data_IF_904692248277
#
_entry.id   IF_904692248277
#
_cell.length_a   1.000
_cell.length_b   1.000
_cell.length_c   1.000
_cell.angle_alpha   90.00
_cell.angle_beta   90.00
_cell.angle_gamma   90.00
#
_symmetry.space_group_name_H-M   'P 1'
#
loop_
_entity.id
_entity.type
_entity.pdbx_description
1 polymer ?
#
# COMPACT_ATOMS: atom_id res chain seq x y z
N UNK A 1 22.50 15.76 -10.53
CA UNK A 1 22.47 15.46 -8.86
C UNK A 1 23.01 13.63 -8.51
N UNK A 2 23.01 13.34 -9.74
CA UNK A 2 23.22 11.76 -9.83
C UNK A 2 25.11 11.19 -9.63
N UNK A 3 26.22 11.97 -9.59
CA UNK A 3 27.70 12.30 -9.49
C UNK A 3 27.90 11.93 -7.98
N UNK A 4 26.91 12.40 -7.10
CA UNK A 4 27.51 12.64 -5.93
C UNK A 4 27.75 11.24 -4.93
N UNK A 5 26.16 10.67 -5.18
CA UNK A 5 25.84 9.32 -4.84
C UNK A 5 27.11 7.90 -5.06
N UNK A 6 27.89 8.11 -6.14
CA UNK A 6 28.56 7.50 -6.79
C UNK A 6 30.02 7.03 -5.95
N UNK A 7 30.08 8.63 -5.82
CA UNK A 7 31.35 8.62 -4.90
C UNK A 7 31.93 7.64 -3.82
N UNK A 8 30.18 7.31 -3.10
CA UNK A 8 30.28 6.77 -2.01
C UNK A 8 30.68 4.99 -1.93
N UNK A 9 30.38 4.76 -2.99
CA UNK A 9 30.59 3.15 -3.53
C UNK A 9 32.01 3.07 -3.45
N UNK A 10 33.39 3.86 -4.05
CA UNK A 10 34.45 3.35 -3.98
C UNK A 10 35.06 3.17 -2.77
N UNK A 11 34.23 3.83 -1.51
CA UNK A 11 34.94 3.87 -0.09
C UNK A 11 34.42 2.29 0.63
N UNK A 12 33.57 1.66 0.04
CA UNK A 12 33.06 0.03 0.69
C UNK A 12 33.95 -0.44 -0.04
N UNK A 13 34.86 -1.10 0.91
CA UNK A 13 36.03 -2.25 0.37
C UNK A 13 35.33 -2.90 -0.83
N UNK A 14 36.39 -3.24 -1.91
CA UNK A 14 35.54 -4.58 -2.72
C UNK A 14 35.50 -6.04 -2.03
N UNK A 15 35.64 -6.09 -0.78
CA UNK A 15 35.75 -7.42 -0.41
C UNK A 15 34.19 -7.93 0.32
N UNK A 16 34.13 -9.29 -0.67
CA UNK A 16 32.55 -9.73 0.02
C UNK A 16 31.06 -9.09 -0.34
N UNK A 17 30.25 -9.65 -0.93
CA UNK A 17 28.51 -9.62 -1.61
C UNK A 17 27.91 -9.27 -0.33
N UNK A 18 28.49 -8.50 0.69
CA UNK A 18 27.43 -7.75 1.95
C UNK A 18 26.96 -6.29 1.51
N UNK A 19 25.67 -6.21 1.55
CA UNK A 19 25.09 -5.17 1.09
C UNK A 19 25.14 -4.11 2.66
N UNK A 20 25.95 -4.48 3.49
CA UNK A 20 26.42 -4.07 4.83
C UNK A 20 26.95 -2.61 4.84
N UNK A 21 25.96 -1.68 5.46
CA UNK A 21 26.31 -0.09 5.44
C UNK A 21 27.67 -0.14 6.50
N UNK A 22 28.23 0.68 6.69
CA UNK A 22 29.80 0.79 7.96
C UNK A 22 28.56 1.95 8.60
N UNK A 23 29.00 1.71 10.00
CA UNK A 23 28.68 2.76 11.24
C UNK A 23 28.28 3.90 11.09
N UNK A 24 29.43 4.50 10.55
CA UNK A 24 29.01 6.18 10.08
C UNK A 24 28.31 6.98 8.86
N UNK A 25 27.86 6.13 8.28
CA UNK A 25 26.72 6.00 6.61
C UNK A 25 25.72 6.52 6.96
N UNK A 26 24.88 6.00 7.81
CA UNK A 26 23.73 6.13 7.75
C UNK A 26 23.13 7.59 8.46
N UNK A 27 23.99 8.36 8.57
CA UNK A 27 23.30 9.59 9.05
C UNK A 27 24.01 10.68 7.73
N UNK A 28 24.91 10.35 7.04
CA UNK A 28 25.16 10.96 5.75
C UNK A 28 23.89 10.82 4.57
N UNK A 29 23.25 9.13 4.70
CA UNK A 29 22.44 9.02 3.65
C UNK A 29 21.19 9.49 3.88
N UNK A 30 20.73 9.79 5.63
CA UNK A 30 19.85 10.61 5.71
C UNK A 30 19.73 11.86 5.73
N UNK A 31 20.85 12.67 5.74
CA UNK A 31 21.07 14.13 5.46
C UNK A 31 21.29 14.39 3.86
N UNK A 32 21.77 13.94 3.46
CA UNK A 32 21.47 13.48 1.88
C UNK A 32 20.56 13.45 0.94
N UNK A 33 19.58 12.75 1.49
CA UNK A 33 18.56 12.24 1.06
C UNK A 33 17.37 12.93 0.72
N UNK A 34 16.93 13.72 2.55
CA UNK A 34 16.20 14.27 3.08
C UNK A 34 16.82 15.59 4.29
N UNK A 35 17.18 16.56 3.37
CA UNK A 35 17.86 18.08 4.00
C UNK A 35 17.68 18.58 5.18
N UNK A 36 16.27 18.50 5.68
CA UNK A 36 15.62 18.74 7.00
C UNK A 36 15.65 17.86 7.70
N UNK A 37 16.27 16.62 7.81
CA UNK A 37 16.31 15.95 8.35
C UNK A 37 16.94 15.63 9.79
N UNK A 38 16.14 15.66 11.01
CA UNK A 38 17.02 15.85 12.43
C UNK A 38 16.72 14.83 13.22
N UNK A 39 17.77 13.60 13.23
CA UNK A 39 18.00 12.37 14.02
C UNK A 39 17.45 12.85 15.57
N UNK A 40 16.35 12.78 15.84
CA UNK A 40 15.99 13.05 17.29
C UNK A 40 16.29 11.49 18.53
N UNK A 41 16.28 10.42 17.91
CA UNK A 41 16.50 9.89 19.28
C UNK A 41 17.49 8.51 17.84
N UNK A 42 18.50 8.14 18.80
CA UNK A 42 19.24 6.90 17.63
C UNK A 42 19.00 5.33 19.37
N UNK A 43 18.74 4.56 18.75
CA UNK A 43 18.75 3.29 19.33
C UNK A 43 20.37 2.72 19.12
N UNK A 44 20.88 2.95 18.12
CA UNK A 44 21.89 2.59 17.95
C UNK A 44 22.43 3.33 16.10
N UNK A 45 23.84 2.53 15.48
CA UNK A 45 23.86 3.03 14.35
C UNK A 45 23.00 2.59 13.34
N UNK A 46 22.64 1.90 13.46
CA UNK A 46 21.81 1.59 12.11
C UNK A 46 20.48 1.96 12.64
N UNK A 47 19.34 2.14 13.82
CA UNK A 47 18.19 2.56 14.04
C UNK A 47 18.45 3.79 14.60
N UNK A 48 17.54 4.56 13.72
CA UNK A 48 17.30 6.10 14.34
C UNK A 48 15.66 6.19 13.91
N UNK A 49 15.23 7.11 14.72
CA UNK A 49 14.28 8.10 14.47
C UNK A 49 14.71 9.39 14.52
N UNK A 50 14.01 9.82 12.91
CA UNK A 50 14.08 11.01 11.66
C UNK A 50 12.90 12.23 12.37
N UNK A 51 13.21 12.92 12.52
CA UNK A 51 12.09 13.98 12.43
C UNK A 51 12.19 14.77 10.98
N UNK A 52 11.70 14.86 9.98
CA UNK A 52 11.48 15.17 8.80
C UNK A 52 10.57 16.04 8.12
N UNK A 53 10.77 17.46 7.34
CA UNK A 53 9.64 17.83 6.46
C UNK A 53 8.65 16.93 5.99
N UNK A 54 7.43 17.08 5.79
CA UNK A 54 7.00 16.75 4.42
C UNK A 54 7.19 16.81 3.12
N UNK A 55 7.63 18.10 2.72
CA UNK A 55 8.15 18.09 1.35
C UNK A 55 9.62 17.16 1.57
N UNK A 56 9.97 17.07 2.13
CA UNK A 56 11.76 16.33 2.23
C UNK A 56 11.54 15.11 1.91
N UNK A 57 10.22 14.52 2.42
CA UNK A 57 9.73 13.12 2.30
C UNK A 57 9.55 12.64 1.16
N UNK A 58 8.20 13.71 0.53
CA UNK A 58 8.45 13.50 -0.93
C UNK A 58 9.23 13.65 -2.18
N UNK A 59 10.35 13.77 -1.49
CA UNK A 59 11.28 14.38 -2.74
C UNK A 59 12.25 13.18 -2.63
N UNK A 60 12.58 12.54 -1.25
CA UNK A 60 13.35 11.51 -1.29
C UNK A 60 12.95 10.28 -1.88
N UNK A 61 14.32 9.42 -2.33
CA UNK A 61 13.79 8.35 -2.44
C UNK A 61 13.25 6.87 -1.98
N UNK A 62 11.75 7.08 -1.66
CA UNK A 62 11.19 6.23 -0.89
C UNK A 62 10.19 5.30 -2.15
N UNK A 63 10.77 4.33 -1.63
CA UNK A 63 9.64 3.17 -2.75
C UNK A 63 9.07 1.99 -1.68
N UNK A 64 8.10 1.51 -2.46
CA UNK A 64 7.53 0.02 -1.80
C UNK A 64 8.23 -0.95 -1.60
N UNK A 65 7.74 -1.03 -0.08
CA UNK A 65 8.78 -2.71 0.20
C UNK A 65 7.74 -4.17 -0.50
N UNK A 66 8.85 -4.91 -0.97
CA UNK A 66 8.11 -5.68 -2.24
C UNK A 66 6.87 -6.53 -0.99
N UNK A 67 6.64 -6.77 -0.14
CA UNK A 67 5.92 -7.62 0.46
C UNK A 67 4.19 -6.52 1.12
N UNK A 68 4.73 -5.22 0.91
CA UNK A 68 3.27 -4.25 0.99
C UNK A 68 2.48 -4.54 0.04
N UNK A 69 1.13 -4.76 0.49
CA UNK A 69 -0.24 -5.01 -0.76
C UNK A 69 -0.15 -3.60 -1.44
N UNK A 70 -0.38 -3.46 -2.96
CA UNK A 70 -0.87 -1.90 -3.15
C UNK A 70 -1.64 -1.47 -2.93
N UNK A 71 -1.57 0.00 -2.17
CA UNK A 71 -2.16 0.86 -1.52
C UNK A 71 -3.42 0.64 -1.95
N UNK A 72 -4.17 0.80 -1.37
CA UNK A 72 -5.89 1.12 -1.75
C UNK A 72 -6.22 2.40 -1.75
N UNK A 73 -6.32 2.70 -2.90
CA UNK A 73 -6.65 4.37 -3.62
C UNK A 73 -7.72 4.98 -2.86
N UNK A 74 -9.04 4.27 -2.60
CA UNK A 74 -10.05 5.06 -1.96
C UNK A 74 -9.63 5.26 -0.37
N UNK A 75 -9.12 4.43 0.37
CA UNK A 75 -8.17 4.84 1.25
C UNK A 75 -7.39 5.87 1.39
N UNK A 76 -6.44 6.18 0.46
CA UNK A 76 -5.34 7.19 0.38
C UNK A 76 -6.47 8.51 0.11
N UNK A 77 -7.47 8.67 -0.40
CA UNK A 77 -7.95 9.60 -1.00
C UNK A 77 -8.83 10.18 0.51
N UNK A 78 -9.33 8.98 1.05
CA UNK A 78 -10.28 9.50 2.49
C UNK A 78 -9.33 10.55 3.36
N UNK A 79 -7.54 9.57 3.57
CA UNK A 79 -6.58 10.27 4.55
C UNK A 79 -6.24 11.63 3.73
N UNK A 80 -6.28 11.55 2.32
CA UNK A 80 -6.07 12.89 1.95
C UNK A 80 -7.17 14.00 2.48
N UNK A 81 -8.27 13.91 2.00
CA UNK A 81 -9.48 14.38 2.50
C UNK A 81 -9.52 14.57 3.62
N UNK A 82 -8.99 13.97 4.74
CA UNK A 82 -9.65 14.35 6.00
C UNK A 82 -7.88 15.00 6.63
N UNK A 83 -6.74 15.13 6.33
CA UNK A 83 -5.73 15.99 6.48
C UNK A 83 -6.14 17.10 5.55
N UNK A 84 -6.53 17.25 4.58
CA UNK A 84 -6.65 18.62 4.34
C UNK A 84 -8.10 19.58 4.67
N UNK A 85 -9.29 18.64 5.07
CA UNK A 85 -10.37 19.19 6.20
C UNK A 85 -9.42 19.51 7.28
N UNK A 86 -9.37 19.04 8.05
CA UNK A 86 -8.79 18.95 9.40
C UNK A 86 -7.91 19.88 9.83
N UNK A 87 -7.17 20.17 8.39
CA UNK A 87 -5.81 20.77 8.80
C UNK A 87 -4.39 19.83 10.23
N UNK A 88 -4.88 19.31 10.62
CA UNK A 88 -4.21 17.94 11.19
C UNK A 88 -2.90 17.52 10.53
N UNK A 89 -1.84 18.04 10.79
CA UNK A 89 -0.40 16.96 10.26
C UNK A 89 -0.90 15.40 10.89
N UNK A 90 0.51 14.47 10.46
CA UNK A 90 0.31 13.03 10.61
C UNK A 90 0.77 13.16 11.69
N UNK A 91 0.47 12.45 12.71
CA UNK A 91 1.00 12.68 14.20
C UNK A 91 1.43 11.07 14.29
N UNK A 92 1.29 9.57 13.86
CA UNK A 92 2.04 8.59 13.57
C UNK A 92 3.34 8.35 13.03
N UNK A 93 4.11 7.86 13.02
CA UNK A 93 5.43 7.39 12.67
C UNK A 93 5.53 6.59 11.42
N UNK A 94 6.40 6.87 10.52
CA UNK A 94 6.55 6.33 9.20
C UNK A 94 7.35 4.89 9.62
N UNK A 95 7.51 3.87 9.08
CA UNK A 95 8.39 2.84 9.51
C UNK A 95 9.21 2.37 7.52
N UNK A 96 10.24 2.80 7.58
CA UNK A 96 11.26 2.56 6.49
C UNK A 96 13.01 2.05 6.72
N UNK A 97 12.99 1.27 5.82
CA UNK A 97 14.29 0.57 6.15
C UNK A 97 14.78 1.00 4.59
N UNK A 98 16.15 1.17 4.67
CA UNK A 98 17.43 1.69 3.59
C UNK A 98 17.22 0.24 2.83
N UNK A 99 17.33 0.34 1.74
CA UNK A 99 17.89 -0.55 0.57
C UNK A 99 18.96 -0.01 -0.28
N UNK A 100 20.09 -0.75 0.27
CA UNK A 100 21.39 -0.66 0.02
C UNK A 100 21.54 -0.86 -1.88
N UNK A 101 20.92 -1.47 -2.70
CA UNK A 101 20.41 -2.13 -3.64
C UNK A 101 20.12 -1.19 -4.42
N UNK A 102 18.77 -0.66 -4.17
CA UNK A 102 18.10 0.34 -4.65
C UNK A 102 17.72 1.67 -4.36
N UNK A 103 19.36 2.03 -3.36
CA UNK A 103 19.30 3.38 -2.91
C UNK A 103 18.39 4.25 -2.85
N UNK A 104 17.69 3.45 -1.81
CA UNK A 104 15.80 4.05 -1.46
C UNK A 104 15.43 3.20 0.12
N UNK A 105 14.46 4.08 0.41
CA UNK A 105 14.36 3.59 1.87
C UNK A 105 12.49 3.25 1.34
N UNK A 106 12.83 1.45 1.50
CA UNK A 106 11.67 0.87 1.35
C UNK A 106 10.15 1.16 2.72
N UNK A 107 9.32 1.27 2.47
CA UNK A 107 8.04 2.04 3.36
C UNK A 107 7.39 0.77 4.19
N UNK A 108 7.87 0.44 4.96
CA UNK A 108 6.95 -1.34 5.85
C UNK A 108 5.65 -0.40 5.85
N UNK A 109 5.50 0.60 6.87
CA UNK A 109 4.62 1.00 7.32
C UNK A 109 3.88 2.50 7.03
N UNK A 110 3.06 3.27 6.34
CA UNK A 110 2.70 4.40 6.26
C UNK A 110 2.74 4.22 4.71
N UNK A 111 2.50 3.48 3.81
CA UNK A 111 2.33 3.29 2.58
C UNK A 111 1.10 4.57 2.09
N UNK A 112 -0.12 4.44 2.40
CA UNK A 112 -1.56 4.64 2.56
C UNK A 112 -1.03 6.20 2.62
N UNK A 113 -0.67 6.63 3.95
CA UNK A 113 -0.86 7.76 3.94
C UNK A 113 0.48 8.80 3.13
N UNK A 114 1.58 8.27 2.96
CA UNK A 114 2.82 8.31 2.09
C UNK A 114 2.13 8.45 0.09
N UNK A 115 1.09 7.99 0.32
CA UNK A 115 0.55 7.77 -1.11
C UNK A 115 -0.78 9.38 -0.61
N UNK A 116 -1.30 9.39 0.22
CA UNK A 116 -2.13 10.40 0.58
C UNK A 116 -1.30 11.62 0.26
N UNK A 117 -0.37 12.09 0.77
CA UNK A 117 0.52 13.13 0.94
C UNK A 117 1.04 13.30 -0.76
N UNK A 118 1.52 12.37 -1.62
CA UNK A 118 1.40 12.71 -3.18
C UNK A 118 0.22 12.86 -3.87
N UNK A 119 -0.98 12.29 -3.56
CA UNK A 119 -2.09 12.57 -4.12
C UNK A 119 -2.39 14.59 -3.40
N UNK A 120 -2.09 14.96 -2.67
CA UNK A 120 -2.37 16.27 -1.66
C UNK A 120 -1.08 17.22 -2.82
N UNK A 121 0.03 16.40 -2.74
CA UNK A 121 1.32 16.84 -3.99
C UNK A 121 0.84 17.31 -5.34
N UNK A 122 0.73 15.92 -5.81
CA UNK A 122 -0.08 16.27 -7.21
C UNK A 122 -1.30 17.43 -7.61
N UNK A 123 -2.48 17.13 -6.73
CA UNK A 123 -3.32 17.94 -6.54
C UNK A 123 -3.32 19.47 -6.42
N UNK A 124 -2.05 19.97 -6.39
CA UNK A 124 -1.32 21.25 -6.36
C UNK A 124 -1.00 21.45 -7.95
N UNK A 125 -0.91 20.36 -9.17
CA UNK A 125 -0.42 20.58 -10.33
C UNK A 125 -1.50 20.58 -11.16
N UNK A 126 -2.66 20.04 -10.73
CA UNK A 126 -4.14 19.57 -11.77
C UNK A 126 -5.28 19.96 -10.98
N UNK A 127 -6.03 20.25 -11.56
CA UNK A 127 -7.48 20.42 -10.79
C UNK A 127 -8.40 19.05 -10.92
N UNK A 128 -8.12 18.58 -10.71
CA UNK A 128 -8.36 16.96 -10.27
C UNK A 128 -10.27 17.25 -9.34
N UNK A 129 -10.98 16.84 -9.80
CA UNK A 129 -12.74 16.83 -9.70
C UNK A 129 -13.12 16.75 -8.41
N UNK A 130 -11.95 17.35 -7.38
CA UNK A 130 -12.60 17.36 -6.13
C UNK A 130 -13.21 18.06 -5.64
N UNK A 131 -14.37 18.30 -6.49
CA UNK A 131 -15.07 19.62 -6.94
C UNK A 131 -16.00 20.17 -5.40
N UNK A 132 -15.98 18.81 -4.13
CA UNK A 132 -16.32 19.34 -3.22
C UNK A 132 -15.58 19.48 -2.34
N UNK A 133 -14.19 20.48 -2.46
CA UNK A 133 -13.72 21.05 -1.97
C UNK A 133 -13.63 22.81 -2.33
N UNK A 134 -14.28 23.13 -3.02
CA UNK A 134 -14.49 24.19 -3.81
C UNK A 134 -14.79 25.51 -2.63
N UNK A 135 -15.40 24.88 -1.31
CA UNK A 135 -15.62 25.51 -0.27
C UNK A 135 -14.20 26.46 0.86
N UNK A 136 -13.22 25.87 0.46
CA UNK A 136 -11.86 26.17 0.87
C UNK A 136 -11.26 26.79 -0.20
N UNK A 137 -11.90 28.03 -0.38
CA UNK A 137 -11.14 29.19 -1.16
C UNK A 137 -10.23 28.81 -1.73
N UNK A 138 -9.75 29.36 -3.35
CA UNK A 138 -8.52 29.09 -3.88
C UNK A 138 -6.55 29.36 -3.25
N UNK A 139 -6.67 28.89 -2.11
CA UNK A 139 -5.65 29.45 -1.40
C UNK A 139 -4.89 28.34 -1.75
N UNK A 140 -3.49 28.49 -2.19
CA UNK A 140 -2.27 28.04 -2.47
C UNK A 140 -1.86 28.38 -0.85
N UNK A 141 -2.07 28.99 0.00
CA UNK A 141 -1.58 28.91 0.99
C UNK A 141 -1.93 28.05 1.89
N UNK A 142 -3.09 27.31 1.76
CA UNK A 142 -3.74 26.35 2.44
C UNK A 142 -2.94 24.77 2.72
N UNK A 143 -2.28 24.62 1.60
CA UNK A 143 -1.41 23.44 1.19
C UNK A 143 0.29 23.66 2.01
N UNK A 144 0.45 25.19 1.97
CA UNK A 144 2.30 25.40 2.56
C UNK A 144 2.11 24.83 3.72
N UNK A 145 1.51 24.78 4.66
CA UNK A 145 1.53 24.60 6.59
C UNK A 145 1.95 23.19 5.90
N UNK A 146 1.07 22.50 5.32
CA UNK A 146 1.30 21.01 5.21
C UNK A 146 2.72 20.73 4.92
N UNK A 147 3.55 21.15 3.56
CA UNK A 147 4.65 20.52 3.31
C UNK A 147 6.13 21.38 4.19
N UNK A 148 5.70 22.47 4.74
CA UNK A 148 6.54 22.72 5.83
C UNK A 148 5.87 22.17 7.12
N UNK A 149 4.87 21.53 7.36
CA UNK A 149 4.98 20.32 8.69
C UNK A 149 6.14 19.41 9.17
N UNK A 150 6.49 19.08 9.68
CA UNK A 150 7.20 17.85 10.24
C UNK A 150 6.69 16.82 10.90
N UNK A 151 6.97 15.55 10.61
CA UNK A 151 6.68 14.05 10.60
C UNK A 151 7.78 13.27 11.39
N UNK A 152 7.62 11.98 11.99
CA UNK A 152 8.88 11.32 12.35
C UNK A 152 8.83 10.14 11.61
N UNK A 153 10.10 9.65 11.19
CA UNK A 153 10.40 8.48 10.41
C UNK A 153 10.99 7.13 11.42
N UNK A 154 11.01 6.36 11.75
CA UNK A 154 11.50 5.34 12.15
C UNK A 154 12.87 4.54 11.19
N UNK A 155 13.42 4.54 11.11
CA UNK A 155 14.75 4.03 9.65
C UNK A 155 15.52 3.63 10.43
N UNK A 156 15.53 2.17 9.56
CA UNK A 156 16.86 1.16 9.72
C UNK A 156 17.35 0.85 8.67
N UNK A 157 18.49 0.34 9.00
CA UNK A 157 19.95 0.33 8.22
C UNK A 157 20.14 -0.82 8.67
N UNK A 158 20.83 -1.68 7.47
CA UNK A 158 21.34 -3.30 7.56
C UNK A 158 20.19 -4.13 8.04
N UNK A 159 18.98 -3.92 8.14
CA UNK A 159 18.02 -4.83 8.71
C UNK A 159 18.01 -5.93 7.73
N UNK A 160 17.99 -7.62 7.80
CA UNK A 160 17.99 -8.51 6.94
C UNK A 160 16.97 -8.42 6.72
N UNK A 161 16.61 -9.66 5.72
CA UNK A 161 15.07 -9.69 5.27
C UNK A 161 14.29 -10.61 6.15
N UNK A 162 14.69 -11.15 6.92
CA UNK A 162 13.62 -12.14 7.76
C UNK A 162 13.52 -10.90 8.78
N UNK A 163 14.29 -10.05 8.96
CA UNK A 163 13.96 -8.98 10.29
C UNK A 163 13.00 -7.71 10.28
N UNK A 164 13.10 -7.40 8.37
CA UNK A 164 12.13 -6.57 7.94
C UNK A 164 10.91 -7.01 7.60
N UNK A 165 10.55 -8.48 7.42
CA UNK A 165 9.03 -9.51 7.16
C UNK A 165 8.50 -9.30 8.76
N UNK A 166 9.48 -10.04 9.78
CA UNK A 166 9.24 -9.78 11.12
C UNK A 166 8.73 -8.26 11.58
N UNK A 167 9.29 -7.36 11.23
CA UNK A 167 9.14 -5.66 11.84
C UNK A 167 7.57 -5.13 10.83
N UNK A 168 7.39 -5.72 9.95
CA UNK A 168 6.88 -5.07 8.93
C UNK A 168 5.28 -6.27 9.69
N UNK A 169 5.34 -7.52 9.79
CA UNK A 169 3.81 -8.62 10.21
C UNK A 169 3.75 -7.66 11.60
N UNK A 170 4.71 -7.55 12.69
CA UNK A 170 4.30 -7.00 14.07
C UNK A 170 3.62 -5.01 13.78
N UNK A 171 3.97 -4.94 12.32
CA UNK A 171 3.46 -3.51 12.54
C UNK A 171 2.04 -3.39 11.70
N UNK A 172 1.29 -4.64 11.09
CA UNK A 172 0.08 -4.94 10.42
C UNK A 172 -0.42 -5.78 11.21
N UNK A 173 -0.80 -6.27 11.95
CA UNK A 173 -1.24 -6.95 13.16
C UNK A 173 -2.87 -6.54 13.33
N UNK A 174 -2.97 -5.79 13.10
CA UNK A 174 -4.33 -5.17 13.28
C UNK A 174 -5.22 -5.29 12.09
N UNK A 175 -4.76 -5.49 10.81
CA UNK A 175 -5.22 -5.70 9.37
C UNK A 175 -4.46 -6.74 8.81
N UNK A 176 -3.88 -8.15 8.85
CA UNK A 176 -3.23 -9.54 8.48
C UNK A 176 -2.91 -8.97 7.29
N UNK A 177 -2.00 -9.07 7.26
CA UNK A 177 -1.30 -9.27 5.36
C UNK A 177 -1.98 -10.28 4.66
N UNK A 178 -2.58 -10.81 3.85
CA UNK A 178 -2.37 -12.10 3.40
C UNK A 178 -1.38 -12.76 3.10
N UNK A 179 -1.18 -14.31 3.39
CA UNK A 179 -0.23 -15.08 3.73
C UNK A 179 0.34 -15.09 2.64
N UNK A 180 -0.62 -14.81 1.20
CA UNK A 180 -0.16 -14.92 0.04
C UNK A 180 1.19 -13.81 -0.42
N UNK A 181 1.34 -12.76 0.30
CA UNK A 181 2.32 -11.90 0.32
C UNK A 181 3.48 -12.41 1.13
N UNK A 182 3.42 -13.46 1.92
CA UNK A 182 4.35 -13.60 2.87
C UNK A 182 4.93 -15.01 2.53
N UNK A 183 4.55 -15.94 1.79
CA UNK A 183 5.23 -16.96 0.70
C UNK A 183 5.33 -16.81 0.11
N UNK A 184 6.58 -17.32 -0.54
CA UNK A 184 7.41 -18.08 -1.87
C UNK A 184 6.31 -17.88 -3.20
N UNK A 185 4.87 -17.65 -2.74
CA UNK A 185 4.62 -17.64 -4.16
C UNK A 185 5.44 -16.76 -5.28
N UNK A 186 5.38 -17.47 -6.70
CA UNK A 186 5.98 -16.73 -7.80
C UNK A 186 5.73 -15.74 -8.44
N UNK A 187 6.56 -14.82 -8.46
CA UNK A 187 6.25 -13.60 -8.59
C UNK A 187 4.86 -13.14 -9.49
N UNK A 188 5.32 -14.06 -10.58
CA UNK A 188 4.09 -14.67 -11.48
C UNK A 188 2.93 -15.01 -10.52
N UNK A 189 2.26 -15.69 -10.04
CA UNK A 189 1.00 -16.07 -8.96
C UNK A 189 0.31 -14.78 -8.82
N UNK A 190 1.45 -13.70 -8.25
CA UNK A 190 1.28 -12.58 -7.26
C UNK A 190 1.08 -11.63 -8.10
N UNK A 191 1.70 -11.44 -9.62
CA UNK A 191 1.00 -10.14 -10.59
C UNK A 191 -0.30 -10.43 -10.89
N UNK A 192 -0.67 -12.54 -11.51
CA UNK A 192 -2.11 -12.09 -11.90
C UNK A 192 -2.94 -12.14 -11.02
N UNK A 193 -2.85 -12.36 -9.81
CA UNK A 193 -4.11 -12.90 -8.53
C UNK A 193 -4.25 -10.26 -8.90
N UNK A 194 -2.93 -10.00 -8.56
CA UNK A 194 -3.51 -8.69 -7.87
C UNK A 194 -3.87 -7.73 -9.48
N UNK A 195 -3.45 -8.11 -10.61
CA UNK A 195 -3.91 -7.83 -11.71
C UNK A 195 -5.19 -7.86 -11.33
N UNK A 196 -6.02 -9.05 -11.00
CA UNK A 196 -7.47 -9.17 -11.31
C UNK A 196 -8.07 -8.69 -10.25
N UNK A 197 -7.17 -8.64 -9.00
CA UNK A 197 -8.15 -8.23 -7.63
C UNK A 197 -8.61 -6.54 -7.82
N UNK A 198 -7.23 -6.02 -8.70
CA UNK A 198 -6.92 -4.41 -8.99
C UNK A 198 -8.35 -4.15 -9.84
N UNK A 199 -8.43 -5.29 -11.46
CA UNK A 199 -10.26 -4.76 -12.08
C UNK A 199 -11.13 -5.04 -11.12
N UNK A 200 -11.24 -5.79 -10.34
CA UNK A 200 -12.73 -6.07 -9.60
C UNK A 200 -13.08 -4.86 -8.73
N UNK A 201 -11.67 -4.61 -8.50
CA UNK A 201 -11.78 -3.48 -6.94
C UNK A 201 -11.92 -2.13 -8.17
N UNK A 202 -11.90 -2.00 -9.36
CA UNK A 202 -12.17 -0.69 -10.03
C UNK A 202 -13.35 -1.05 -10.54
N UNK A 203 -13.72 -2.06 -10.72
CA UNK A 203 -15.09 -2.39 -11.68
C UNK A 203 -16.50 -2.19 -10.49
N UNK A 204 -15.89 -2.34 -9.34
CA UNK A 204 -17.00 -2.91 -8.22
C UNK A 204 -16.52 -2.01 -6.86
N UNK A 205 -16.11 -0.96 -7.35
CA UNK A 205 -15.41 0.08 -5.98
C UNK A 205 -16.17 -0.22 -4.57
N UNK A 206 -17.81 0.07 -4.87
CA UNK A 206 -18.70 0.35 -3.60
C UNK A 206 -18.53 -0.82 -2.68
N UNK A 207 -18.35 -2.31 -3.84
CA UNK A 207 -18.28 -3.57 -2.85
C UNK A 207 -16.79 -3.76 -2.12
N UNK A 208 -15.64 -3.00 -2.04
CA UNK A 208 -14.32 -3.31 -1.34
C UNK A 208 -14.59 -2.59 -0.13
N UNK A 209 -14.14 -3.08 1.16
CA UNK A 209 -13.99 -2.86 2.22
C UNK A 209 -12.88 -2.45 3.02
N UNK A 210 -12.38 -1.35 3.82
CA UNK A 210 -11.11 -1.63 4.56
C UNK A 210 -11.63 -2.43 5.66
N UNK A 211 -12.61 -2.82 6.06
CA UNK A 211 -12.61 -3.46 7.16
C UNK A 211 -12.31 -4.96 7.09
N UNK A 212 -11.77 -5.72 8.18
CA UNK A 212 -11.20 -7.24 7.87
C UNK A 212 -12.07 -7.68 7.69
N UNK A 213 -13.35 -7.46 8.85
CA UNK A 213 -15.00 -8.44 8.20
C UNK A 213 -15.86 -8.05 8.15
N UNK A 214 -16.27 -7.46 6.78
CA UNK A 214 -17.14 -5.90 6.11
C UNK A 214 -18.94 -6.76 6.24
N UNK A 215 -19.53 -6.09 6.08
CA UNK A 215 -20.81 -6.41 6.13
C UNK A 215 -21.29 -6.61 4.53
N UNK A 216 -21.98 -8.03 4.36
CA UNK A 216 -22.41 -8.41 3.05
C UNK A 216 -23.31 -6.77 2.14
N UNK A 217 -23.48 -7.13 1.16
CA UNK A 217 -22.35 -7.32 0.06
C UNK A 217 -20.66 -7.02 -0.09
N UNK A 218 -20.08 -6.81 0.74
CA UNK A 218 -18.96 -5.93 0.32
C UNK A 218 -17.83 -7.30 0.99
N UNK A 219 -16.60 -6.89 0.33
CA UNK A 219 -15.14 -8.13 0.63
C UNK A 219 -14.12 -7.16 1.07
N UNK A 220 -13.33 -7.72 2.04
CA UNK A 220 -11.53 -6.96 2.15
C UNK A 220 -11.14 -7.65 0.99
N UNK A 221 -10.41 -5.82 0.92
CA UNK A 221 -9.51 -6.74 -0.40
C UNK A 221 -8.56 -8.21 0.22
N UNK A 222 -8.18 -8.50 1.16
CA UNK A 222 -7.05 -9.25 1.07
C UNK A 222 -7.48 -10.49 1.48
N UNK A 223 -9.34 -10.91 1.93
CA UNK A 223 -9.83 -11.95 1.49
C UNK A 223 -10.07 -12.52 0.38
N UNK A 224 -10.71 -11.43 -0.20
CA UNK A 224 -10.52 -11.42 -1.72
C UNK A 224 -9.49 -11.98 -2.31
N UNK A 225 -8.10 -11.31 -2.32
CA UNK A 225 -6.69 -12.18 -2.57
C UNK A 225 -6.86 -13.65 -2.37
N UNK A 226 -6.85 -13.93 -0.64
CA UNK A 226 -6.90 -15.40 -0.64
C UNK A 226 -7.78 -16.09 -1.24
N UNK A 227 -8.52 -15.51 -1.55
CA UNK A 227 -9.62 -16.62 -2.07
C UNK A 227 -9.22 -16.88 -3.85
N UNK A 228 -8.70 -16.02 -4.35
CA UNK A 228 -8.19 -16.18 -5.73
C UNK A 228 -7.00 -17.06 -5.95
N UNK A 229 -6.09 -16.57 -4.75
CA UNK A 229 -5.43 -17.78 -4.33
C UNK A 229 -5.44 -19.25 -4.08
N UNK A 230 -6.43 -19.41 -3.48
CA UNK A 230 -7.28 -20.89 -3.85
C UNK A 230 -7.28 -21.52 -5.11
N UNK A 231 -8.30 -20.58 -5.45
CA UNK A 231 -8.59 -20.40 -7.75
C UNK A 231 -7.45 -21.00 -7.92
N UNK A 232 -6.86 -19.73 -7.96
CA UNK A 232 -5.16 -20.15 -8.72
C UNK A 232 -4.89 -21.15 -8.69
N UNK A 233 -4.47 -21.54 -7.83
CA UNK A 233 -4.27 -23.65 -7.42
C UNK A 233 -4.88 -24.60 -7.53
N UNK A 234 -6.21 -24.15 -7.52
CA UNK A 234 -7.16 -25.14 -7.58
C UNK A 234 -7.13 -25.35 -9.01
N UNK A 235 -7.34 -24.75 -10.20
CA UNK A 235 -7.09 -24.52 -11.60
C UNK A 235 -5.90 -24.47 -12.31
N UNK A 236 -4.63 -24.96 -11.78
CA UNK A 236 -3.21 -24.25 -11.99
C UNK A 236 -3.35 -23.40 -13.10
N UNK A 237 -3.46 -22.06 -12.62
CA UNK A 237 -3.24 -21.20 -13.59
C UNK A 237 -2.04 -20.46 -13.92
N UNK A 238 -1.98 -20.37 -14.64
CA UNK A 238 -0.27 -19.85 -15.37
C UNK A 238 -0.70 -18.42 -16.43
N UNK A 239 0.65 -17.77 -16.91
CA UNK A 239 0.11 -16.85 -17.71
C UNK A 239 -0.30 -16.79 -19.07
N UNK A 240 -0.02 -18.34 -19.68
CA UNK A 240 -0.76 -19.17 -20.67
C UNK A 240 -2.08 -18.97 -20.48
N UNK A 241 -3.04 -19.17 -19.43
CA UNK A 241 -4.24 -19.05 -19.23
C UNK A 241 -4.93 -17.90 -17.99
N UNK A 242 -4.00 -17.31 -17.97
CA UNK A 242 -4.41 -15.78 -16.14
C UNK A 242 -5.78 -15.46 -17.01
N UNK A 243 -6.41 -15.73 -18.06
CA UNK A 243 -7.74 -14.96 -17.70
C UNK A 243 -9.05 -15.87 -17.81
N UNK A 244 -8.43 -17.61 -17.54
CA UNK A 244 -9.12 -17.85 -16.56
C UNK A 244 -9.94 -18.11 -15.15
N UNK A 245 -8.79 -16.87 -14.71
CA UNK A 245 -9.34 -16.75 -13.42
C UNK A 245 -10.56 -15.93 -12.81
N UNK A 246 -10.23 -14.79 -14.13
CA UNK A 246 -11.32 -13.65 -14.07
C UNK A 246 -12.59 -14.06 -15.08
N UNK A 247 -12.87 -15.05 -16.02
CA UNK A 247 -13.78 -16.10 -16.38
C UNK A 247 -14.38 -16.59 -15.23
N UNK A 248 -13.83 -17.35 -14.54
CA UNK A 248 -14.39 -18.17 -13.62
C UNK A 248 -15.47 -17.29 -12.75
N UNK A 249 -14.89 -16.40 -12.13
CA UNK A 249 -15.12 -15.15 -11.49
C UNK A 249 -16.42 -14.66 -11.61
N UNK A 250 -16.48 -14.00 -13.16
CA UNK A 250 -17.37 -13.69 -14.01
C UNK A 250 -18.81 -14.45 -13.75
N UNK A 251 -18.27 -16.06 -14.37
CA UNK A 251 -19.48 -16.71 -14.28
C UNK A 251 -19.71 -17.18 -12.91
N UNK A 252 -19.07 -17.22 -12.11
CA UNK A 252 -19.86 -17.57 -10.60
C UNK A 252 -20.75 -16.20 -10.26
N UNK A 253 -19.99 -14.82 -10.88
CA UNK A 253 -21.47 -13.94 -10.72
C UNK A 253 -22.72 -13.49 -11.73
N UNK A 254 -22.50 -14.09 -12.18
CA UNK A 254 -23.75 -14.28 -13.11
C UNK A 254 -24.74 -15.60 -12.87
N UNK A 255 -24.20 -16.82 -12.48
CA UNK A 255 -25.00 -17.67 -11.79
C UNK A 255 -25.70 -17.76 -10.31
N UNK A 256 -24.93 -16.79 -9.69
CA UNK A 256 -25.31 -16.48 -8.53
C UNK A 256 -26.68 -15.24 -8.44
N UNK A 257 -26.31 -14.32 -9.50
CA UNK A 257 -27.56 -13.57 -10.09
C UNK A 257 -28.57 -14.08 -10.80
N UNK A 258 -28.34 -14.99 -11.05
CA UNK A 258 -29.74 -16.15 -11.99
C UNK A 258 -30.29 -16.71 -10.64
N UNK A 259 -29.61 -16.91 -9.55
CA UNK A 259 -30.36 -18.07 -8.58
C UNK A 259 -30.06 -17.53 -7.30
N UNK A 260 -30.55 -16.53 -6.84
CA UNK A 260 -29.98 -15.84 -5.76
C UNK A 260 -30.51 -16.64 -3.91
N UNK A 261 -29.74 -16.23 -3.15
CA UNK A 261 -29.93 -16.79 -2.11
C UNK A 261 -31.54 -16.28 -1.11
N UNK A 262 -32.26 -17.71 -0.40
CA UNK A 262 -33.37 -17.84 -0.71
C UNK A 262 -33.63 -15.98 0.54
N UNK A 263 -32.78 -15.59 1.44
CA UNK A 263 -32.75 -14.72 2.40
C UNK A 263 -32.11 -13.54 1.87
N UNK A 264 -31.86 -13.14 1.48
CA UNK A 264 -31.42 -11.56 0.81
C UNK A 264 -32.25 -10.37 1.59
N UNK A 265 -31.84 -8.94 1.95
CA UNK A 265 -32.27 -8.25 2.92
C UNK A 265 -32.52 -7.12 1.20
N UNK A 266 -33.71 -6.26 0.87
CA UNK A 266 -34.15 -5.87 0.15
C UNK A 266 -32.62 -4.68 -0.41
N UNK A 267 -31.79 -4.26 0.65
CA UNK A 267 -30.93 -3.15 0.54
C UNK A 267 -29.57 -3.59 0.31
N UNK A 268 -29.56 -5.02 0.40
CA UNK A 268 -28.00 -6.28 -0.33
C UNK A 268 -28.94 -6.55 -1.86
N UNK A 269 -29.68 -6.88 -2.17
CA UNK A 269 -29.94 -6.97 -3.25
C UNK A 269 -30.50 -5.99 -4.23
N UNK A 270 -30.64 -4.30 -3.67
CA UNK A 270 -30.92 -2.92 -4.54
C UNK A 270 -29.64 -2.82 -4.70
N UNK A 271 -28.21 -2.81 -3.82
CA UNK A 271 -26.81 -2.63 -3.82
C UNK A 271 -26.58 -3.49 -4.52
N UNK A 272 -26.47 -5.18 -4.98
CA UNK A 272 -26.11 -5.75 -5.99
C UNK A 272 -26.79 -5.74 -7.27
N UNK A 273 -27.96 -5.34 -7.63
CA UNK A 273 -28.33 -4.58 -8.99
C UNK A 273 -28.10 -3.82 -9.66
N UNK A 274 -27.54 -2.65 -8.85
CA UNK A 274 -27.23 -1.63 -9.14
C UNK A 274 -25.93 -1.69 -9.42
N UNK A 275 -24.92 -2.29 -9.15
CA UNK A 275 -23.62 -2.46 -9.57
C UNK A 275 -23.32 -3.82 -10.54
N UNK A 276 -24.29 -4.57 -10.42
CA UNK A 276 -24.43 -5.65 -11.15
C UNK A 276 -23.41 -6.90 -10.65
N UNK A 277 -23.20 -6.78 -9.46
CA UNK A 277 -21.92 -7.57 -8.56
C UNK A 277 -22.77 -8.20 -7.32
N UNK A 278 -23.07 -9.75 -7.84
CA UNK A 278 -23.42 -10.68 -7.05
C UNK A 278 -22.87 -11.75 -6.27
N UNK A 279 -21.25 -11.54 -6.53
CA UNK A 279 -20.38 -12.67 -6.04
C UNK A 279 -20.06 -12.39 -4.74
N UNK A 280 -20.26 -11.29 -3.79
CA UNK A 280 -19.78 -10.96 -2.42
C UNK A 280 -21.27 -11.27 -1.64
N UNK A 281 -22.55 -11.72 -2.29
CA UNK A 281 -23.18 -12.26 -0.77
C UNK A 281 -23.26 -13.38 -0.64
N UNK A 282 -22.09 -13.87 -0.98
CA UNK A 282 -21.81 -15.84 -0.42
C UNK A 282 -20.09 -15.31 0.29
N UNK A 283 -20.15 -16.16 1.67
CA UNK A 283 -18.88 -16.33 1.99
C UNK A 283 -17.91 -16.46 1.06
N UNK A 284 -16.71 -16.85 1.44
CA UNK A 284 -15.27 -16.86 0.22
C UNK A 284 -15.25 -18.45 0.22
N UNK A 285 -16.10 -19.31 1.64
CA UNK A 285 -15.93 -20.95 1.61
C UNK A 285 -17.22 -21.41 1.14
N UNK A 286 -18.31 -20.46 0.34
CA UNK A 286 -19.41 -21.02 -0.10
C UNK A 286 -18.71 -20.12 -1.59
N UNK A 287 -18.37 -19.17 -1.93
CA UNK A 287 -17.71 -19.02 -3.17
C UNK A 287 -16.64 -19.60 -3.86
N UNK A 288 -15.62 -20.79 -2.74
CA UNK A 288 -15.09 -21.52 -3.78
C UNK A 288 -15.59 -23.29 -4.00
N UNK A 289 -16.99 -23.20 -3.61
CA UNK A 289 -17.85 -23.97 -4.06
C UNK A 289 -18.53 -24.11 -5.35
N UNK A 290 -19.00 -22.72 -5.58
CA UNK A 290 -19.09 -21.97 -7.08
C UNK A 290 -18.52 -21.99 -7.79
N UNK A 291 -17.12 -21.41 -7.58
CA UNK A 291 -16.23 -21.22 -8.72
C UNK A 291 -15.09 -22.55 -8.75
#
# INVERSE_FOLDING_TARGET
MTSSLNRFYNLVSPYSGSDYIPANIPEQIISQSMPSAEVVLSYNDFHKIVKIKVSDLLNAPISNYSYNRPPDVKRCYDIAKYVCQTKRPMDTMFYVCYNNIKQSFDILDGIHRYKSLLIIKEENSKPLDLIEYSDYGNNNDAKTWLFDSFLLLNVRFNAREGEQIELFKSLNKSIPVSELYLRDSTREKLNIIETVVSNWQIKYFDHFSSNAKPNKPNINRDTFMTLLGIVYDKYNITDDNKDLLEHKLNFANLSISNSLPRKLSSKIIDKCASTNCWLFVYSSEQLLKII
#
